data_IF_410769845544
#
_entry.id   IF_410769845544
#
_cell.length_a   1.000
_cell.length_b   1.000
_cell.length_c   1.000
_cell.angle_alpha   90.00
_cell.angle_beta   90.00
_cell.angle_gamma   90.00
#
_symmetry.space_group_name_H-M   'P 1'
#
loop_
_entity.id
_entity.type
_entity.pdbx_description
1 polymer ?
#
# COMPACT_ATOMS: atom_id res chain seq x y z
N UNK A 1 -13.32 -14.46 -18.35
CA UNK A 1 -14.55 -13.59 -18.92
C UNK A 1 -13.40 -13.02 -19.94
N UNK A 2 -13.70 -12.85 -21.33
CA UNK A 2 -13.13 -12.57 -22.33
C UNK A 2 -12.50 -10.84 -22.35
N UNK A 3 -11.16 -10.67 -21.70
CA UNK A 3 -10.58 -9.23 -21.84
C UNK A 3 -10.51 -8.96 -23.27
N UNK A 4 -11.77 -7.86 -23.49
CA UNK A 4 -11.15 -6.64 -24.47
C UNK A 4 -10.19 -6.00 -24.40
N UNK A 5 -9.75 -5.59 -25.97
CA UNK A 5 -8.81 -4.37 -25.53
C UNK A 5 -10.28 -2.98 -24.69
N UNK A 6 -9.44 -2.52 -23.67
CA UNK A 6 -10.01 -1.18 -23.09
C UNK A 6 -10.04 0.11 -23.96
N UNK A 7 -11.29 0.55 -23.95
CA UNK A 7 -12.39 1.88 -24.70
C UNK A 7 -12.33 2.81 -24.50
N UNK A 8 -12.10 3.62 -24.62
CA UNK A 8 -12.34 4.88 -23.44
C UNK A 8 -11.24 5.12 -22.34
N UNK A 9 -11.33 6.62 -21.79
CA UNK A 9 -10.08 7.22 -21.44
C UNK A 9 -10.25 6.44 -19.52
N UNK A 10 -11.36 6.63 -19.22
CA UNK A 10 -11.06 5.97 -18.11
C UNK A 10 -10.93 4.27 -17.52
N UNK A 11 -11.54 3.42 -18.66
CA UNK A 11 -11.15 1.86 -18.72
C UNK A 11 -9.73 1.85 -19.18
N UNK A 12 -8.99 2.77 -19.89
CA UNK A 12 -7.19 2.55 -20.15
C UNK A 12 -6.88 3.16 -19.34
N UNK A 13 -7.43 3.96 -18.15
CA UNK A 13 -6.84 4.56 -17.25
C UNK A 13 -6.35 3.47 -16.26
N UNK A 14 -7.47 3.21 -15.50
CA UNK A 14 -7.99 1.79 -14.77
C UNK A 14 -7.12 0.77 -15.34
N UNK A 15 -7.19 0.48 -17.01
CA UNK A 15 -5.91 -1.17 -17.15
C UNK A 15 -4.64 -0.88 -17.27
N UNK A 16 -4.06 0.19 -17.01
CA UNK A 16 -2.86 0.54 -17.10
C UNK A 16 -2.53 0.95 -15.59
N UNK A 17 -3.51 1.77 -14.85
CA UNK A 17 -3.18 1.34 -13.52
C UNK A 17 -2.95 0.38 -12.18
N UNK A 18 -3.90 -0.42 -12.96
CA UNK A 18 -3.69 -1.93 -12.17
C UNK A 18 -2.83 -3.17 -12.83
N UNK A 19 -2.44 -2.83 -14.21
CA UNK A 19 -1.18 -3.40 -14.50
C UNK A 19 0.22 -3.02 -13.97
N UNK A 20 0.09 -1.64 -13.83
CA UNK A 20 1.37 -1.09 -13.42
C UNK A 20 1.40 -1.17 -11.67
N UNK A 21 0.71 -1.00 -10.85
CA UNK A 21 0.82 -1.36 -9.72
C UNK A 21 1.49 -3.26 -9.51
N UNK A 22 0.52 -3.90 -10.49
CA UNK A 22 1.19 -5.15 -10.08
C UNK A 22 2.70 -5.33 -10.67
N UNK A 23 3.26 -4.74 -11.80
CA UNK A 23 4.49 -4.57 -11.95
C UNK A 23 5.55 -3.76 -11.26
N UNK A 24 5.19 -2.64 -10.07
CA UNK A 24 5.27 -2.50 -9.43
C UNK A 24 5.72 -3.13 -7.97
N UNK A 25 4.98 -3.94 -7.59
CA UNK A 25 4.32 -4.72 -6.62
C UNK A 25 5.46 -5.84 -7.01
N UNK A 26 5.84 -6.36 -7.77
CA UNK A 26 6.69 -7.46 -8.80
C UNK A 26 7.93 -7.06 -8.63
N UNK A 27 8.23 -5.99 -9.36
CA UNK A 27 9.95 -5.62 -9.11
C UNK A 27 10.48 -4.03 -8.86
N UNK A 28 9.28 -3.33 -8.30
CA UNK A 28 9.78 -2.04 -8.67
C UNK A 28 9.11 -0.77 -9.79
N UNK A 29 9.14 0.46 -9.26
CA UNK A 29 9.07 1.28 -10.65
C UNK A 29 10.73 1.25 -11.58
N UNK A 30 11.24 0.99 -10.89
CA UNK A 30 12.97 1.68 -11.93
C UNK A 30 13.36 0.82 -12.33
N UNK A 31 12.82 -0.56 -12.14
CA UNK A 31 13.01 -2.00 -12.70
C UNK A 31 11.59 -2.27 -14.25
N UNK A 32 10.70 -1.27 -14.18
CA UNK A 32 9.28 -1.21 -14.81
C UNK A 32 9.54 0.09 -15.80
N UNK A 33 9.51 -0.55 -17.09
CA UNK A 33 9.45 0.63 -18.38
C UNK A 33 8.27 0.63 -18.41
N UNK A 34 7.96 2.18 -19.44
CA UNK A 34 6.14 2.15 -19.86
C UNK A 34 6.05 1.01 -21.02
N UNK A 35 6.55 0.65 -21.36
CA UNK A 35 6.18 -0.61 -22.37
C UNK A 35 6.04 -1.99 -22.01
N UNK A 36 6.78 -2.32 -20.84
CA UNK A 36 6.54 -3.08 -19.80
C UNK A 36 4.42 -3.07 -19.19
N UNK A 37 4.36 -1.84 -18.84
CA UNK A 37 2.96 -1.59 -18.15
C UNK A 37 2.24 -1.35 -19.98
N UNK A 38 2.43 -0.86 -20.50
CA UNK A 38 1.54 -0.80 -22.38
C UNK A 38 1.37 -2.33 -22.39
N UNK A 39 1.80 -3.20 -22.55
CA UNK A 39 2.27 -4.53 -22.91
C UNK A 39 1.13 -5.38 -22.00
N UNK A 40 1.50 -5.19 -20.86
CA UNK A 40 0.67 -6.36 -19.57
C UNK A 40 -0.84 -5.56 -19.60
N UNK A 41 -1.15 -4.32 -19.78
CA UNK A 41 -2.57 -3.81 -19.91
C UNK A 41 -2.98 -3.75 -21.23
N UNK A 42 -2.68 -3.94 -22.23
CA UNK A 42 -3.07 -4.27 -23.64
C UNK A 42 -3.04 -2.88 -24.24
N UNK A 43 -2.67 -1.87 -23.81
CA UNK A 43 -3.11 -0.53 -24.30
C UNK A 43 -1.89 0.29 -25.06
N UNK A 44 -1.76 0.98 -25.98
CA UNK A 44 -0.42 1.34 -26.79
C UNK A 44 0.28 2.35 -26.21
N UNK A 45 1.20 2.29 -25.99
CA UNK A 45 2.12 2.91 -25.28
C UNK A 45 2.17 4.65 -25.42
N UNK A 46 1.87 4.79 -26.38
CA UNK A 46 1.24 6.40 -26.47
C UNK A 46 0.12 7.04 -25.71
N UNK A 47 -0.74 5.98 -25.70
CA UNK A 47 -1.95 6.06 -24.53
C UNK A 47 -1.46 6.41 -23.66
N UNK A 48 -0.62 5.39 -22.89
CA UNK A 48 -0.38 5.68 -21.61
C UNK A 48 0.13 7.02 -20.81
N UNK A 49 1.22 7.18 -22.36
CA UNK A 49 1.75 8.56 -21.97
C UNK A 49 1.07 9.93 -22.40
N UNK A 50 -0.30 9.64 -23.22
CA UNK A 50 -1.26 10.42 -23.34
C UNK A 50 -1.82 10.90 -21.92
N UNK A 51 -2.27 9.67 -21.07
CA UNK A 51 -3.51 9.91 -19.90
C UNK A 51 -2.46 9.88 -18.53
N UNK A 52 -1.18 9.35 -18.25
CA UNK A 52 -0.50 9.54 -17.55
C UNK A 52 0.79 10.32 -17.08
N UNK A 53 1.37 11.20 -18.43
CA UNK A 53 2.46 11.30 -18.42
C UNK A 53 3.53 10.77 -18.41
N UNK A 54 4.30 11.51 -17.34
CA UNK A 54 5.60 10.89 -17.00
C UNK A 54 5.82 9.55 -15.93
N UNK A 55 7.02 8.87 -16.20
CA UNK A 55 6.97 8.06 -15.50
C UNK A 55 6.43 8.10 -13.78
N UNK A 56 6.86 9.47 -13.07
CA UNK A 56 6.93 9.91 -11.65
C UNK A 56 5.45 10.36 -11.37
N UNK A 57 4.76 11.05 -12.50
CA UNK A 57 3.65 10.69 -12.46
C UNK A 57 2.73 9.75 -12.46
N UNK A 58 2.63 8.78 -13.16
CA UNK A 58 2.41 7.58 -13.07
C UNK A 58 2.23 6.48 -11.55
N UNK A 59 3.62 7.05 -10.95
CA UNK A 59 4.01 6.18 -9.93
C UNK A 59 2.99 7.06 -8.73
N UNK A 60 2.89 8.21 -8.92
CA UNK A 60 1.67 9.16 -7.95
C UNK A 60 0.61 8.16 -8.01
N UNK A 61 0.23 8.19 -9.51
CA UNK A 61 -1.06 7.90 -9.95
C UNK A 61 -1.28 6.12 -9.55
N UNK A 62 -0.63 5.59 -9.06
CA UNK A 62 -0.97 4.44 -8.95
C UNK A 62 -0.83 3.93 -7.63
N UNK A 63 -0.03 4.91 -6.26
CA UNK A 63 0.10 5.40 -5.03
C UNK A 63 -1.39 5.91 -4.66
N UNK A 64 -2.57 6.57 -5.19
CA UNK A 64 -3.37 6.84 -5.38
C UNK A 64 -4.75 6.24 -5.58
N UNK A 65 -4.24 5.25 -6.29
CA UNK A 65 -5.12 4.42 -7.31
C UNK A 65 -5.44 3.38 -5.85
N UNK A 66 -4.12 2.93 -5.34
CA UNK A 66 -3.99 1.73 -4.49
C UNK A 66 -4.47 2.38 -3.13
N UNK A 67 -4.33 3.56 -2.63
CA UNK A 67 -5.22 3.84 -1.38
C UNK A 67 -6.63 4.20 -1.61
N UNK A 68 -6.59 4.58 -2.70
CA UNK A 68 -8.04 4.69 -3.29
C UNK A 68 -8.90 3.10 -2.94
N UNK A 69 -8.78 2.41 -3.21
CA UNK A 69 -8.98 0.86 -4.01
C UNK A 69 -8.82 0.29 -2.44
N UNK A 70 -7.75 0.67 -1.50
CA UNK A 70 -7.96 0.01 -0.22
C UNK A 70 -9.14 1.03 1.07
N UNK A 71 -9.22 2.19 0.33
CA UNK A 71 -10.40 3.19 1.19
C UNK A 71 -11.80 2.34 0.78
N UNK A 72 -11.93 2.03 -0.35
CA UNK A 72 -13.31 1.11 -1.17
C UNK A 72 -13.54 0.10 -0.07
N UNK A 73 -12.51 -1.21 -0.26
CA UNK A 73 -12.69 -1.92 0.19
C UNK A 73 -12.90 -2.51 1.45
N UNK A 74 -12.63 -1.47 2.59
CA UNK A 74 -12.44 -1.29 4.25
C UNK A 74 -13.90 -0.94 4.26
N UNK A 75 -14.40 0.45 3.26
CA UNK A 75 -15.70 1.11 3.56
C UNK A 75 -17.09 0.11 3.02
N UNK A 76 -17.20 -1.14 2.14
CA UNK A 76 -17.26 -1.93 1.77
C UNK A 76 -17.35 -3.14 2.75
N UNK A 77 -16.83 -2.91 3.94
CA UNK A 77 -17.08 -4.12 4.79
C UNK A 77 -16.37 -5.61 3.49
N UNK A 78 -15.43 -5.28 3.31
CA UNK A 78 -14.99 -6.28 1.74
C UNK A 78 -14.30 -7.61 2.84
N UNK A 79 -14.36 -8.88 2.63
CA UNK A 79 -13.77 -10.03 3.24
C UNK A 79 -11.82 -9.53 3.80
N UNK A 80 -11.79 -10.08 5.00
CA UNK A 80 -10.48 -9.58 5.36
C UNK A 80 -9.22 -10.05 4.81
N UNK A 81 -8.95 -11.09 4.13
CA UNK A 81 -8.34 -11.29 3.02
C UNK A 81 -8.11 -10.41 2.03
N UNK A 82 -9.51 -10.00 1.50
CA UNK A 82 -9.10 -9.16 0.42
C UNK A 82 -8.65 -8.12 0.90
N UNK A 83 -9.38 -7.51 1.83
CA UNK A 83 -8.59 -6.10 2.62
C UNK A 83 -7.23 -6.43 2.70
N UNK A 84 -6.08 -7.43 3.45
CA UNK A 84 -5.15 -7.35 3.49
C UNK A 84 -4.30 -7.90 2.12
N UNK A 85 -4.87 -8.39 0.99
CA UNK A 85 -3.97 -8.56 -0.17
C UNK A 85 -3.92 -6.98 -0.51
N UNK A 86 -4.96 -6.45 -0.85
CA UNK A 86 -4.77 -4.73 -0.89
C UNK A 86 -3.58 -3.94 -0.40
N UNK A 87 -3.86 -3.93 0.59
CA UNK A 87 -3.11 -3.36 2.00
C UNK A 87 -1.50 -4.19 1.75
N UNK A 88 -0.93 -5.30 1.26
CA UNK A 88 0.33 -5.79 1.10
C UNK A 88 0.71 -5.37 -0.62
N UNK A 89 -0.24 -5.01 -0.89
CA UNK A 89 -0.08 -4.47 -2.28
C UNK A 89 0.25 -3.24 -2.15
N UNK A 90 -0.24 -2.23 -1.96
CA UNK A 90 -0.22 -0.72 -1.69
C UNK A 90 1.34 -0.51 -0.96
N UNK A 91 1.45 -1.50 0.26
CA UNK A 91 2.78 -1.12 1.19
C UNK A 91 3.83 -1.30 0.65
N UNK A 92 4.02 -2.72 -0.42
CA UNK A 92 4.88 -3.31 -1.21
C UNK A 92 5.29 -2.27 -2.76
N UNK A 93 4.36 -1.53 -3.12
CA UNK A 93 4.80 -0.26 -4.44
C UNK A 93 5.23 0.98 -3.36
N UNK A 94 4.36 1.41 -2.29
CA UNK A 94 5.09 1.97 -1.49
C UNK A 94 6.59 2.05 -1.58
N UNK A 95 7.03 0.75 0.01
CA UNK A 95 8.72 0.33 0.06
C UNK A 95 9.52 0.22 -1.62
N UNK A 96 8.90 -0.15 -2.17
CA UNK A 96 10.21 -0.10 -3.47
C UNK A 96 10.05 0.96 -4.45
N UNK A 97 9.36 1.84 -4.57
CA UNK A 97 9.27 3.15 -4.98
C UNK A 97 9.78 4.20 -3.97
N UNK A 98 10.26 4.07 -2.43
CA UNK A 98 10.78 5.05 -1.59
C UNK A 98 12.16 4.55 -1.85
N UNK A 99 12.41 2.69 -1.92
CA UNK A 99 14.18 2.38 -2.25
C UNK A 99 14.36 2.49 -3.37
N UNK A 100 13.64 2.69 -4.40
CA UNK A 100 13.90 3.23 -5.91
C UNK A 100 14.04 4.85 -6.10
N UNK A 101 13.84 5.49 -5.19
CA UNK A 101 14.70 7.00 -4.83
C UNK A 101 13.05 8.07 -5.22
N UNK A 102 12.23 7.60 -5.25
CA UNK A 102 11.31 7.85 -5.51
C UNK A 102 10.69 9.10 -4.25
N UNK A 103 9.98 9.98 -4.65
CA UNK A 103 9.69 11.15 -2.82
C UNK A 103 8.30 10.26 -3.18
N UNK A 104 8.14 9.32 -2.46
CA UNK A 104 6.34 9.18 -2.24
C UNK A 104 5.53 10.11 -1.32
N UNK A 105 5.79 10.64 -0.53
CA UNK A 105 5.49 11.52 0.47
C UNK A 105 4.88 12.87 -0.24
N UNK A 106 5.38 12.95 -1.39
CA UNK A 106 5.08 14.35 -2.35
C UNK A 106 3.75 13.69 -3.44
N UNK A 107 4.37 12.23 -4.17
CA UNK A 107 3.46 11.88 -5.32
C UNK A 107 2.55 11.21 -4.64
N UNK A 108 2.52 10.43 -3.95
CA UNK A 108 1.35 10.63 -3.26
C UNK A 108 0.09 11.36 -2.39
N UNK A 109 -0.79 12.30 -3.12
CA UNK A 109 -1.38 13.44 -3.06
C UNK A 109 -2.49 13.16 -1.90
N UNK A 110 -3.03 12.27 -1.68
CA UNK A 110 -4.02 11.37 -0.91
C UNK A 110 -3.64 10.46 0.58
N UNK A 111 -4.01 10.72 1.07
CA UNK A 111 -3.37 9.30 2.41
C UNK A 111 -4.79 9.12 3.18
N UNK A 112 -6.21 8.82 2.32
CA UNK A 112 -7.10 8.35 3.00
C UNK A 112 -7.15 7.33 4.04
N UNK A 113 -6.46 6.09 3.80
CA UNK A 113 -6.71 5.03 5.37
C UNK A 113 -5.54 5.79 6.38
N UNK A 114 -4.67 6.52 6.28
CA UNK A 114 -3.88 7.17 7.51
C UNK A 114 -4.93 8.29 7.98
N UNK A 115 -5.68 9.08 7.28
CA UNK A 115 -6.75 10.25 7.74
C UNK A 115 -7.52 9.23 8.77
N UNK A 116 -8.31 7.91 7.61
CA UNK A 116 -9.36 7.41 8.77
C UNK A 116 -8.19 6.66 10.51
N UNK A 117 -7.47 6.19 10.13
CA UNK A 117 -6.54 5.55 11.51
C UNK A 117 -6.19 7.08 12.09
N UNK A 118 -5.91 7.87 11.78
CA UNK A 118 -6.01 9.25 12.73
C UNK A 118 -7.39 9.88 13.33
N UNK A 119 -8.25 9.80 12.40
CA UNK A 119 -9.60 10.08 13.26
C UNK A 119 -9.92 9.33 14.20
N UNK A 120 -9.42 7.51 14.07
CA UNK A 120 -9.79 6.62 14.79
C UNK A 120 -9.12 6.85 16.57
N UNK A 121 -7.81 7.36 16.12
CA UNK A 121 -6.56 7.35 17.78
C UNK A 121 -6.65 8.31 17.80
N UNK A 122 -6.69 9.80 17.11
CA UNK A 122 -6.36 10.62 17.80
C UNK A 122 -7.09 11.42 19.34
N UNK A 123 -8.77 10.73 19.03
CA UNK A 123 -9.40 10.83 20.16
C UNK A 123 -8.99 10.23 21.32
N UNK A 124 -8.35 9.34 21.67
CA UNK A 124 -7.90 8.22 22.74
C UNK A 124 -6.49 8.95 23.27
N UNK A 125 -5.58 10.14 22.69
CA UNK A 125 -4.45 10.93 23.18
C UNK A 125 -5.03 12.19 23.84
N UNK A 126 -3.90 12.54 24.66
CA UNK A 126 -4.51 14.47 25.08
C UNK A 126 -3.33 14.80 24.01
N UNK A 127 -2.41 14.24 23.58
CA UNK A 127 -1.07 15.12 22.71
C UNK A 127 -1.16 14.11 21.21
N UNK A 128 -1.70 15.22 20.31
CA UNK A 128 -1.84 14.96 18.94
C UNK A 128 -0.47 14.41 18.45
N UNK A 129 1.00 14.80 18.70
CA UNK A 129 2.01 14.29 18.51
C UNK A 129 1.98 12.82 18.74
N UNK A 130 1.58 12.12 19.54
CA UNK A 130 1.66 11.13 20.83
C UNK A 130 0.71 9.92 19.96
N UNK A 131 -0.49 10.76 19.47
CA UNK A 131 -1.68 9.69 18.46
C UNK A 131 -0.43 9.38 17.22
N UNK A 132 0.03 10.65 16.20
CA UNK A 132 0.52 10.07 15.26
C UNK A 132 1.44 9.61 15.03
N UNK A 133 2.58 9.88 15.91
CA UNK A 133 3.50 8.82 16.26
C UNK A 133 3.00 7.34 16.30
N UNK A 134 2.06 6.91 17.25
CA UNK A 134 1.82 5.99 17.37
C UNK A 134 1.04 4.88 16.50
N UNK A 135 0.18 6.16 16.20
CA UNK A 135 0.06 5.54 14.23
C UNK A 135 0.80 5.00 13.24
N UNK A 136 2.28 6.12 13.45
CA UNK A 136 3.30 5.80 12.36
C UNK A 136 4.35 4.35 13.34
N UNK A 137 4.08 3.94 13.92
CA UNK A 137 4.96 3.04 14.38
C UNK A 137 3.66 1.87 14.39
N UNK A 138 3.05 1.94 13.90
CA UNK A 138 1.88 0.68 13.83
C UNK A 138 1.98 0.46 12.89
N UNK A 139 2.11 1.19 11.68
CA UNK A 139 2.39 1.15 10.41
C UNK A 139 3.71 0.83 10.22
N UNK A 140 4.78 1.36 10.62
CA UNK A 140 6.41 1.08 10.63
C UNK A 140 6.19 -0.28 10.85
N UNK A 141 5.87 -1.18 11.86
CA UNK A 141 5.75 -2.61 12.39
C UNK A 141 5.42 -3.48 11.87
N UNK A 142 3.99 -3.50 11.15
CA UNK A 142 3.24 -3.80 10.11
C UNK A 142 3.70 -4.16 8.15
N UNK A 143 4.46 -2.97 8.05
CA UNK A 143 4.98 -2.68 7.22
C UNK A 143 6.67 -3.67 7.21
N UNK A 144 7.24 -4.06 8.44
CA UNK A 144 8.62 -4.68 8.62
C UNK A 144 7.92 -6.19 8.39
N UNK A 145 7.06 -6.52 9.17
CA UNK A 145 6.81 -8.06 8.98
C UNK A 145 6.07 -8.22 7.45
N UNK A 146 5.17 -7.62 6.98
CA UNK A 146 4.95 -8.00 6.02
C UNK A 146 6.42 -8.17 4.51
N UNK A 147 7.08 -7.11 4.56
CA UNK A 147 8.49 -7.16 4.04
C UNK A 147 9.25 -7.94 4.48
N UNK A 148 9.69 -8.13 5.27
CA UNK A 148 10.89 -9.04 5.99
C UNK A 148 10.48 -10.23 6.70
N UNK A 149 9.13 -10.97 6.64
CA UNK A 149 8.52 -11.87 7.13
C UNK A 149 9.42 -13.16 7.00
N UNK A 150 9.60 -13.31 5.70
CA UNK A 150 9.94 -14.13 4.77
C UNK A 150 11.48 -14.63 5.39
N UNK A 151 12.18 -13.66 5.62
CA UNK A 151 13.46 -13.42 6.52
C UNK A 151 13.79 -13.48 7.89
N UNK A 152 12.56 -12.64 8.23
CA UNK A 152 12.57 -12.69 9.85
C UNK A 152 12.35 -14.20 10.30
N UNK A 153 11.48 -14.99 9.66
CA UNK A 153 10.87 -16.06 10.47
C UNK A 153 11.41 -17.13 10.64
N UNK A 154 12.22 -17.51 9.37
CA UNK A 154 13.14 -18.20 9.09
C UNK A 154 14.48 -18.20 10.56
N UNK A 155 14.94 -17.28 10.45
CA UNK A 155 16.75 -16.35 11.03
C UNK A 155 15.74 -16.44 12.71
N UNK A 156 14.56 -16.46 12.84
CA UNK A 156 14.13 -16.11 14.42
C UNK A 156 13.84 -18.06 14.85
N UNK A 157 13.76 -18.68 14.18
CA UNK A 157 13.30 -19.98 14.22
C UNK A 157 11.86 -19.99 14.86
N UNK A 158 11.01 -19.47 13.73
CA UNK A 158 9.81 -19.54 13.64
C UNK A 158 8.90 -19.79 12.27
N UNK A 159 9.84 -21.01 11.91
CA UNK A 159 9.43 -21.21 10.57
C UNK A 159 8.14 -22.42 10.45
N UNK A 160 7.61 -22.85 11.90
CA UNK A 160 6.35 -23.32 12.52
C UNK A 160 5.08 -22.71 12.44
N UNK A 161 5.31 -21.59 12.48
CA UNK A 161 4.08 -20.46 13.03
C UNK A 161 3.33 -20.56 11.60
N UNK A 162 2.12 -20.11 11.62
CA UNK A 162 1.43 -20.09 10.28
C UNK A 162 1.39 -18.50 10.04
N UNK A 163 0.90 -17.89 8.82
CA UNK A 163 0.98 -17.04 8.42
C UNK A 163 -0.34 -15.89 9.58
N UNK A 164 -1.35 -16.92 9.56
CA UNK A 164 -2.64 -16.33 10.14
C UNK A 164 -1.62 -16.15 12.46
N UNK A 165 -0.98 -16.86 12.40
CA UNK A 165 -0.33 -16.93 13.69
C UNK A 165 0.16 -15.43 13.69
N UNK A 166 1.62 -15.25 12.68
CA UNK A 166 2.03 -14.13 13.04
C UNK A 166 1.07 -12.72 12.83
N UNK A 167 -0.11 -12.95 11.65
CA UNK A 167 -0.67 -11.75 11.47
C UNK A 167 -1.50 -11.31 13.12
N UNK A 168 -1.88 -12.28 13.87
CA UNK A 168 -2.43 -12.38 14.91
C UNK A 168 -1.30 -11.60 16.02
N UNK A 169 0.00 -12.26 16.27
CA UNK A 169 0.83 -11.82 17.27
C UNK A 169 0.86 -10.27 16.82
N UNK A 170 1.20 -9.99 15.66
CA UNK A 170 1.52 -8.33 15.08
C UNK A 170 -0.06 -7.71 15.21
N UNK A 171 -1.23 -8.19 15.11
CA UNK A 171 -2.35 -7.01 15.68
C UNK A 171 -2.35 -6.89 16.91
N UNK A 172 -1.73 -7.79 17.93
CA UNK A 172 -1.58 -7.71 19.62
C UNK A 172 -0.86 -6.62 19.89
N UNK A 173 0.73 -6.50 18.96
CA UNK A 173 1.71 -6.01 19.23
C UNK A 173 1.03 -4.31 18.85
N UNK A 174 0.51 -4.25 17.98
CA UNK A 174 0.01 -3.10 17.06
C UNK A 174 -1.23 -2.78 18.44
N UNK A 175 -2.03 -2.88 18.92
CA UNK A 175 -2.76 -2.87 19.89
C UNK A 175 -2.31 -2.29 20.86
N UNK A 176 -0.91 -2.54 21.27
CA UNK A 176 -0.64 -2.13 22.64
C UNK A 176 0.28 -1.31 22.12
N UNK A 177 1.23 -0.85 20.99
CA UNK A 177 1.75 0.64 20.22
C UNK A 177 0.55 1.74 20.73
N UNK A 178 -1.05 1.18 20.58
CA UNK A 178 -1.95 1.89 19.94
C UNK A 178 -2.76 2.79 21.67
N UNK A 179 -2.11 2.21 23.04
CA UNK A 179 -2.27 2.42 24.38
C UNK A 179 -1.54 3.39 24.72
N UNK A 180 -2.15 5.07 24.71
CA UNK A 180 -1.93 5.97 25.30
C UNK A 180 -0.78 5.84 26.56
N UNK A 181 0.41 6.77 26.89
CA UNK A 181 1.31 6.58 27.71
C UNK A 181 0.81 6.84 29.11
N UNK A 182 0.41 5.96 30.34
CA UNK A 182 -0.19 5.91 31.21
C UNK A 182 0.19 7.33 31.59
N UNK A 183 -0.51 8.04 32.23
CA UNK A 183 -0.44 9.53 32.67
C UNK A 183 0.25 9.46 33.89
N UNK A 184 1.37 9.93 33.73
CA UNK A 184 2.00 9.73 35.19
C UNK A 184 1.86 11.31 35.85
N UNK A 185 0.70 10.76 36.79
CA UNK A 185 0.19 12.21 38.11
C UNK A 185 1.59 12.29 38.66
#
# INVERSE_FOLDING_TARGET
MTTGVPVGRDEVVAAVLEAASELFAARGPAATSIRDIAAKSNVNHGLVFRHLGSKEQLVGAVLDHLGQRLKELIDAGAPADVIDAALDRQLRVIARAALDGYPVGELQTTFPNMARLLDEFLPRYADENQARLAVGNIIALQLGWRLLGPFLRPALGLGEMTDDDVRTAVGAAAERLAEPPAAHH
#
